data_IF_589206350507
#
_entry.id   IF_589206350507
#
_cell.length_a   1.000
_cell.length_b   1.000
_cell.length_c   1.000
_cell.angle_alpha   90.00
_cell.angle_beta   90.00
_cell.angle_gamma   90.00
#
_symmetry.space_group_name_H-M   'P 1'
#
loop_
_entity.id
_entity.type
_entity.pdbx_description
1 polymer ?
#
# COMPACT_ATOMS: atom_id res chain seq x y z
N UNK A 1 34.58 32.33 1.35
CA UNK A 1 33.59 32.09 0.19
C UNK A 1 33.73 30.49 -0.27
N UNK A 2 34.30 30.12 -0.94
CA UNK A 2 35.13 29.02 -1.65
C UNK A 2 34.51 27.52 -0.70
N UNK A 3 34.86 27.34 0.74
CA UNK A 3 34.68 26.78 1.95
C UNK A 3 33.54 26.41 2.18
N UNK A 4 32.60 27.59 2.08
CA UNK A 4 30.97 27.41 2.54
C UNK A 4 30.68 27.19 1.33
N UNK A 5 30.34 27.26 -0.20
CA UNK A 5 30.04 26.42 -1.35
C UNK A 5 30.23 24.96 -1.49
N UNK A 6 31.66 24.70 -0.88
CA UNK A 6 31.79 23.01 -0.83
C UNK A 6 31.10 22.37 0.47
N UNK A 7 30.50 22.89 1.58
CA UNK A 7 29.96 22.30 2.40
C UNK A 7 28.90 22.19 2.08
N UNK A 8 27.73 23.42 1.80
CA UNK A 8 26.81 23.35 1.31
C UNK A 8 26.52 22.48 0.29
N UNK A 9 27.24 22.82 -0.56
CA UNK A 9 27.15 21.19 -2.08
C UNK A 9 27.09 19.96 -1.43
N UNK A 10 28.46 19.64 -0.20
CA UNK A 10 28.55 18.11 0.22
C UNK A 10 27.16 17.92 1.05
N UNK A 11 26.32 19.03 1.65
CA UNK A 11 25.13 18.73 2.59
C UNK A 11 24.09 18.77 1.72
N UNK A 12 23.76 19.21 0.87
CA UNK A 12 23.32 19.03 -0.11
C UNK A 12 23.10 17.50 -0.87
N UNK A 13 24.46 17.25 -1.37
CA UNK A 13 24.18 15.99 -1.83
C UNK A 13 24.50 14.73 -0.61
N UNK A 14 24.79 14.68 0.99
CA UNK A 14 24.18 14.19 1.26
C UNK A 14 22.75 13.92 1.65
N UNK A 15 22.00 15.26 2.16
CA UNK A 15 20.26 14.71 1.77
C UNK A 15 19.64 14.20 0.96
N UNK A 16 20.00 14.58 -0.28
CA UNK A 16 19.91 13.71 -1.76
C UNK A 16 20.12 12.21 -1.30
N UNK A 17 21.02 12.03 -0.92
CA UNK A 17 21.67 10.17 -0.91
C UNK A 17 20.77 9.66 -0.01
N UNK A 18 20.11 10.49 1.18
CA UNK A 18 19.90 10.05 2.49
C UNK A 18 18.21 9.89 2.09
N UNK A 19 17.64 10.94 1.23
CA UNK A 19 16.34 10.66 1.02
C UNK A 19 16.12 9.78 0.17
N UNK A 20 17.37 9.60 -1.15
CA UNK A 20 17.18 8.03 -1.87
C UNK A 20 17.04 6.28 -1.19
N UNK A 21 17.95 6.58 -0.03
CA UNK A 21 18.01 5.66 0.96
C UNK A 21 16.96 5.49 1.76
N UNK A 22 16.14 6.63 1.69
CA UNK A 22 14.51 6.49 2.34
C UNK A 22 13.55 5.58 1.38
N UNK A 23 13.21 4.43 1.50
CA UNK A 23 12.03 3.79 0.55
C UNK A 23 13.10 2.80 -0.26
N UNK A 24 14.19 2.67 -0.32
CA UNK A 24 14.48 1.10 -0.99
C UNK A 24 13.76 -0.10 -0.91
N UNK A 25 12.90 -0.64 -1.33
CA UNK A 25 11.92 -1.33 -1.65
C UNK A 25 12.55 -2.93 -0.88
N UNK A 26 11.37 -3.41 -0.02
CA UNK A 26 11.73 -4.88 1.03
C UNK A 26 12.30 -6.13 -0.26
N UNK A 27 13.42 -6.31 -0.51
CA UNK A 27 13.62 -7.58 -1.78
C UNK A 27 12.48 -8.64 -1.62
N UNK A 28 12.57 -9.37 -2.65
CA UNK A 28 11.58 -10.04 -2.52
C UNK A 28 11.68 -11.43 -2.05
N UNK A 29 13.19 -11.71 -2.12
CA UNK A 29 13.83 -13.03 -1.43
C UNK A 29 12.93 -12.85 0.02
N UNK A 30 12.91 -11.92 0.96
CA UNK A 30 11.85 -12.21 1.96
C UNK A 30 11.01 -13.44 2.43
N UNK A 31 10.09 -13.37 1.19
CA UNK A 31 9.29 -14.21 1.20
C UNK A 31 9.57 -15.61 0.52
N UNK A 32 10.02 -16.71 1.44
CA UNK A 32 10.25 -18.28 0.34
C UNK A 32 9.15 -18.49 0.16
N UNK A 33 8.93 -19.30 -0.86
CA UNK A 33 7.87 -20.39 -1.21
C UNK A 33 7.03 -21.06 0.36
N UNK A 34 7.90 -21.42 0.99
CA UNK A 34 7.00 -21.65 2.10
C UNK A 34 6.49 -21.18 3.26
N UNK A 35 6.52 -20.06 2.77
CA UNK A 35 5.88 -19.35 3.79
C UNK A 35 4.71 -18.77 3.17
N UNK A 36 3.58 -19.32 3.60
CA UNK A 36 2.24 -18.28 3.97
C UNK A 36 1.21 -19.15 3.04
N UNK A 37 0.25 -19.72 3.35
CA UNK A 37 -0.89 -20.17 2.97
C UNK A 37 -2.10 -19.86 3.70
N UNK A 38 -1.86 -20.24 4.99
CA UNK A 38 -2.62 -20.29 6.15
C UNK A 38 -1.83 -19.22 7.38
N UNK A 39 -2.33 -18.11 7.93
CA UNK A 39 -1.77 -17.37 8.98
C UNK A 39 -3.08 -16.83 9.32
N UNK A 40 -2.77 -16.09 10.72
CA UNK A 40 -3.40 -15.31 11.48
C UNK A 40 -4.40 -14.06 9.91
N UNK A 41 -3.85 -13.45 9.69
CA UNK A 41 -4.15 -12.59 8.42
C UNK A 41 -5.24 -13.76 7.55
N UNK A 42 -4.98 -14.41 6.57
CA UNK A 42 -5.83 -15.69 5.81
C UNK A 42 -7.03 -15.77 6.75
N UNK A 43 -7.15 -15.83 7.87
CA UNK A 43 -7.80 -16.70 9.12
C UNK A 43 -9.15 -15.29 8.35
N UNK A 44 -8.28 -14.31 9.39
CA UNK A 44 -9.11 -13.15 9.95
C UNK A 44 -10.05 -13.12 8.57
N UNK A 45 -9.55 -12.63 7.45
CA UNK A 45 -10.05 -12.65 6.26
C UNK A 45 -11.16 -13.29 5.67
N UNK A 46 -11.09 -14.90 5.56
CA UNK A 46 -12.24 -15.47 5.35
C UNK A 46 -13.11 -15.50 6.39
N UNK A 47 -12.70 -15.34 7.69
CA UNK A 47 -13.78 -15.33 8.70
C UNK A 47 -14.55 -14.00 8.21
N UNK A 48 -14.14 -12.94 8.32
CA UNK A 48 -15.18 -11.61 7.84
C UNK A 48 -15.91 -12.01 6.44
N UNK A 49 -15.37 -12.57 5.66
CA UNK A 49 -15.84 -13.06 4.51
C UNK A 49 -17.32 -13.81 4.93
N UNK A 50 -16.87 -14.48 5.68
CA UNK A 50 -17.97 -15.72 5.93
C UNK A 50 -18.96 -15.20 6.87
N UNK A 51 -18.67 -14.04 7.63
CA UNK A 51 -19.70 -13.78 8.25
C UNK A 51 -20.44 -12.91 7.91
N UNK A 52 -19.85 -12.01 6.62
CA UNK A 52 -20.43 -11.42 6.05
C UNK A 52 -21.43 -11.53 4.30
N UNK A 53 -21.44 -13.22 4.16
CA UNK A 53 -21.74 -14.12 3.31
C UNK A 53 -20.87 -13.54 1.89
N UNK A 54 -19.90 -13.21 2.09
CA UNK A 54 -19.24 -13.15 1.13
C UNK A 54 -19.84 -11.75 0.21
N UNK A 55 -20.51 -10.49 1.08
CA UNK A 55 -20.97 -9.68 0.24
C UNK A 55 -19.72 -8.21 -0.36
N UNK A 56 -20.06 -7.97 -1.02
CA UNK A 56 -19.23 -6.91 -2.23
C UNK A 56 -18.58 -5.89 -0.84
N UNK A 57 -17.35 -5.33 -0.50
CA UNK A 57 -17.21 -4.53 -0.08
C UNK A 57 -17.40 -3.21 -0.26
N UNK A 58 -18.49 -3.12 -1.71
CA UNK A 58 -18.72 -1.83 -1.78
C UNK A 58 -20.19 -1.27 -1.17
N UNK A 59 -20.73 -3.01 -1.21
CA UNK A 59 -22.50 -3.14 -0.72
C UNK A 59 -22.22 -2.96 0.80
N UNK A 60 -20.93 -3.72 1.23
CA UNK A 60 -21.00 -3.40 2.93
C UNK A 60 -20.72 -1.91 3.32
N UNK A 61 -20.90 -0.81 2.59
CA UNK A 61 -20.77 0.20 3.53
C UNK A 61 -19.05 1.19 3.09
N UNK A 62 -17.83 0.39 3.57
CA UNK A 62 -16.49 1.04 3.66
C UNK A 62 -15.64 -0.33 3.06
N UNK A 63 -14.87 -0.34 2.66
CA UNK A 63 -13.51 -1.22 2.51
C UNK A 63 -12.85 -1.09 3.77
N UNK A 64 -13.04 -0.51 4.77
CA UNK A 64 -12.52 0.24 5.97
C UNK A 64 -13.30 -0.77 7.15
N UNK A 65 -14.88 -1.53 6.75
CA UNK A 65 -15.16 -2.03 8.16
C UNK A 65 -14.14 -3.19 8.62
N UNK A 66 -13.58 -4.04 7.56
CA UNK A 66 -12.96 -5.33 8.31
C UNK A 66 -11.93 -4.50 9.45
N UNK A 67 -11.18 -3.27 9.19
CA UNK A 67 -10.38 -2.99 10.37
C UNK A 67 -11.38 -2.29 11.98
N UNK A 68 -12.80 -2.65 11.35
CA UNK A 68 -13.60 -2.46 12.73
C UNK A 68 -13.57 -4.07 14.20
N UNK A 69 -12.85 -4.87 13.06
CA UNK A 69 -13.07 -6.05 13.77
C UNK A 69 -11.29 -6.07 14.37
N UNK A 70 -11.84 -6.61 15.94
CA UNK A 70 -10.65 -6.39 16.95
C UNK A 70 -9.31 -7.11 16.37
N UNK A 71 -9.46 -7.92 15.87
CA UNK A 71 -8.53 -8.88 14.82
C UNK A 71 -7.76 -8.13 14.01
N UNK A 72 -8.37 -7.70 12.77
CA UNK A 72 -7.86 -6.95 11.76
C UNK A 72 -7.47 -5.73 12.27
N UNK A 73 -7.84 -5.23 13.11
CA UNK A 73 -7.10 -3.99 13.45
C UNK A 73 -5.98 -3.93 14.46
N UNK A 74 -5.93 -5.53 14.99
CA UNK A 74 -4.46 -5.57 16.04
C UNK A 74 -3.66 -5.96 14.61
N UNK A 75 -3.63 -6.83 13.05
CA UNK A 75 -2.90 -7.32 12.24
C UNK A 75 -2.33 -5.98 11.92
N UNK A 76 -3.19 -5.03 11.40
CA UNK A 76 -3.16 -3.51 11.08
C UNK A 76 -1.72 -2.80 11.63
N UNK A 77 -1.81 -3.21 13.21
CA UNK A 77 -0.85 -2.46 13.72
C UNK A 77 0.61 -3.17 13.89
N UNK A 78 0.54 -4.21 13.50
CA UNK A 78 2.24 -5.04 13.40
C UNK A 78 2.21 -5.70 11.81
N UNK A 79 1.91 -4.71 10.36
CA UNK A 79 1.54 -5.13 9.36
C UNK A 79 2.68 -5.70 8.36
N UNK A 80 4.27 -5.39 8.51
CA UNK A 80 5.43 -5.89 8.59
C UNK A 80 5.35 -7.61 8.70
N UNK A 81 4.84 -8.01 9.92
CA UNK A 81 5.01 -9.48 10.37
C UNK A 81 3.67 -10.27 9.11
N UNK A 82 2.93 -9.60 8.76
CA UNK A 82 1.92 -10.47 7.87
C UNK A 82 2.09 -10.03 6.48
N UNK A 83 3.44 -9.44 6.15
CA UNK A 83 3.54 -9.03 4.32
C UNK A 83 3.57 -10.00 3.45
N UNK A 84 4.31 -11.19 3.69
CA UNK A 84 4.41 -12.46 3.15
C UNK A 84 3.12 -13.12 2.93
N UNK A 85 2.11 -12.91 4.11
CA UNK A 85 0.86 -13.81 3.98
C UNK A 85 0.01 -12.47 3.22
N UNK A 86 -0.20 -11.22 3.19
CA UNK A 86 -0.59 -10.62 2.04
C UNK A 86 -0.32 -10.83 0.99
N UNK A 87 0.93 -10.89 0.88
CA UNK A 87 1.31 -11.25 -1.01
C UNK A 87 0.64 -12.49 -1.42
N UNK A 88 0.85 -13.45 -0.48
CA UNK A 88 -0.12 -14.61 -0.81
C UNK A 88 -1.38 -14.62 -1.32
N UNK A 89 -1.72 -14.19 0.01
CA UNK A 89 -3.45 -14.19 -0.34
C UNK A 89 -4.25 -13.04 -1.27
N UNK A 90 -3.13 -12.36 -2.03
CA UNK A 90 -3.59 -11.48 -3.08
C UNK A 90 -2.80 -12.26 -4.34
N UNK A 91 -1.64 -12.99 -4.57
CA UNK A 91 -1.94 -14.16 -5.21
C UNK A 91 -2.75 -14.97 -5.81
N UNK A 92 -3.64 -15.32 -4.44
CA UNK A 92 -4.00 -16.32 -4.35
C UNK A 92 -5.52 -16.62 -5.52
N UNK A 93 -5.65 -17.28 -6.38
CA UNK A 93 -6.44 -16.79 -7.62
C UNK A 93 -7.88 -17.46 -7.19
N UNK A 94 -8.28 -18.12 -5.46
CA UNK A 94 -9.23 -18.94 -5.21
C UNK A 94 -9.98 -17.69 -4.28
N UNK A 95 -9.36 -16.54 -4.00
CA UNK A 95 -9.40 -16.01 -3.34
C UNK A 95 -10.31 -14.87 -4.37
N UNK A 96 -11.57 -14.55 -3.59
CA UNK A 96 -12.57 -13.27 -4.38
C UNK A 96 -11.91 -11.63 -4.30
N UNK A 97 -12.07 -10.97 -4.92
CA UNK A 97 -11.62 -9.30 -4.96
C UNK A 97 -11.75 -8.72 -3.66
N UNK A 98 -13.26 -8.59 -3.05
CA UNK A 98 -13.60 -8.56 -1.59
C UNK A 98 -12.73 -8.54 -0.43
N UNK A 99 -12.29 -9.82 -0.67
CA UNK A 99 -10.81 -10.78 0.43
C UNK A 99 -9.67 -10.25 0.11
N UNK A 100 -9.16 -9.49 -1.52
CA UNK A 100 -8.06 -9.14 -1.61
C UNK A 100 -8.28 -7.36 -1.32
N UNK A 101 -9.03 -6.93 -1.36
CA UNK A 101 -9.14 -5.20 -0.70
C UNK A 101 -9.13 -5.20 0.71
N UNK A 102 -9.61 -6.05 1.07
CA UNK A 102 -9.68 -6.36 2.54
C UNK A 102 -8.68 -6.47 3.19
N UNK A 103 -7.68 -7.18 2.77
CA UNK A 103 -6.15 -7.47 2.98
C UNK A 103 -5.22 -6.58 2.46
N UNK A 104 -5.34 -5.86 1.49
CA UNK A 104 -5.05 -4.55 1.50
C UNK A 104 -5.38 -3.44 2.49
N UNK A 105 -6.61 -3.38 2.78
CA UNK A 105 -6.84 -2.20 3.88
C UNK A 105 -6.30 -2.63 5.21
N UNK A 106 -5.93 -4.01 5.47
CA UNK A 106 -4.88 -4.32 6.76
C UNK A 106 -3.34 -3.81 6.58
N UNK A 107 -2.87 -3.86 5.75
CA UNK A 107 -1.51 -3.87 4.91
C UNK A 107 -1.20 -2.05 4.72
N UNK A 108 -2.74 -0.67 5.05
CA UNK A 108 -2.32 0.25 4.82
C UNK A 108 -1.31 1.07 5.50
N UNK A 109 -0.92 0.27 6.67
CA UNK A 109 -0.33 0.60 7.76
C UNK A 109 1.66 0.42 7.58
N UNK A 110 1.95 -0.35 6.89
CA UNK A 110 3.30 -1.33 6.02
C UNK A 110 4.26 0.13 6.91
N UNK A 111 5.37 0.09 6.96
CA UNK A 111 6.61 0.60 6.75
C UNK A 111 6.90 1.05 5.30
N UNK A 112 7.41 1.86 5.26
CA UNK A 112 7.46 2.89 3.87
C UNK A 112 8.42 2.01 2.66
N UNK A 113 9.13 1.07 3.15
CA UNK A 113 9.98 0.59 2.44
C UNK A 113 9.42 -1.10 2.12
N UNK A 114 8.59 -2.14 2.97
CA UNK A 114 7.48 -2.62 3.19
C UNK A 114 6.52 -2.13 2.03
N UNK A 115 5.81 -1.41 2.11
CA UNK A 115 4.91 -0.74 1.15
C UNK A 115 5.07 -0.34 0.03
N UNK A 116 6.44 0.14 -0.51
CA UNK A 116 6.80 0.28 -1.65
C UNK A 116 7.25 -0.99 -2.57
N UNK A 117 7.35 -2.22 -1.93
CA UNK A 117 7.48 -3.03 -2.40
C UNK A 117 6.25 -3.86 -2.59
N UNK A 118 5.72 -3.47 -1.81
CA UNK A 118 3.45 -4.15 -1.82
C UNK A 118 2.89 -3.61 -3.11
N UNK A 119 3.19 -1.64 -3.70
CA UNK A 119 3.28 -1.53 -4.51
C UNK A 119 3.72 -2.41 -6.09
N UNK A 120 5.07 -2.38 -5.69
CA UNK A 120 5.51 -3.00 -6.80
C UNK A 120 4.56 -4.41 -7.23
N UNK A 121 4.43 -5.48 -6.54
CA UNK A 121 4.48 -6.65 -6.33
C UNK A 121 2.80 -6.70 -6.37
N UNK A 122 2.37 -5.73 -6.39
CA UNK A 122 0.65 -5.40 -6.85
C UNK A 122 0.76 -4.80 -8.17
N UNK A 123 1.49 -4.05 -8.24
CA UNK A 123 1.10 -3.85 -10.09
C UNK A 123 1.91 -4.83 -11.15
N UNK A 124 2.54 -6.28 -10.38
CA UNK A 124 3.27 -7.25 -10.81
C UNK A 124 2.12 -8.20 -11.11
N UNK A 125 0.59 -8.11 -9.97
CA UNK A 125 -0.38 -9.47 -9.81
C UNK A 125 -1.46 -8.74 -10.93
N UNK A 126 -1.43 -7.24 -10.78
CA UNK A 126 -2.35 -7.34 -11.64
C UNK A 126 -2.06 -6.84 -13.35
N UNK A 127 -0.61 -6.62 -13.54
CA UNK A 127 -0.57 -6.98 -14.93
C UNK A 127 -0.74 -9.11 -15.35
N UNK A 128 -0.33 -9.48 -14.22
CA UNK A 128 -0.97 -10.98 -14.30
C UNK A 128 -2.58 -11.59 -14.38
N UNK A 129 -3.10 -10.73 -14.27
CA UNK A 129 -4.76 -10.60 -13.81
C UNK A 129 -4.87 -11.22 -12.71
N UNK A 130 -3.77 -11.60 -11.56
CA UNK A 130 -4.66 -12.05 -10.57
C UNK A 130 -5.11 -10.62 -9.55
N UNK A 131 -5.09 -9.66 -9.50
CA UNK A 131 -5.70 -8.74 -9.13
C UNK A 131 -6.61 -7.24 -9.87
N UNK A 132 -7.34 -7.01 -9.54
CA UNK A 132 -8.22 -6.56 -10.51
C UNK A 132 -7.81 -4.73 -10.27
N UNK A 133 -8.39 -3.79 -11.16
CA UNK A 133 -7.99 -3.04 -11.03
C UNK A 133 -8.84 -2.11 -9.74
N UNK A 134 -9.75 -2.36 -9.05
CA UNK A 134 -10.02 -1.88 -7.49
C UNK A 134 -9.11 -2.30 -5.95
N UNK A 135 -8.41 -4.06 -6.45
CA UNK A 135 -7.59 -4.27 -5.52
C UNK A 135 -6.31 -2.99 -5.70
N UNK A 136 -5.93 -2.75 -7.01
CA UNK A 136 -4.59 -1.98 -7.41
C UNK A 136 -4.81 -0.34 -6.89
N UNK A 137 -6.25 -0.13 -7.35
CA UNK A 137 -6.27 1.11 -6.72
C UNK A 137 -6.03 1.28 -5.18
N UNK A 138 -6.87 0.53 -4.37
CA UNK A 138 -5.94 0.76 -3.50
C UNK A 138 -5.07 0.46 -2.53
N UNK A 139 -4.00 0.00 -3.52
CA UNK A 139 -3.07 0.07 -3.31
C UNK A 139 -2.09 1.39 -3.41
N UNK A 140 -2.56 2.28 -4.45
CA UNK A 140 -2.16 3.71 -5.26
C UNK A 140 -2.63 4.53 -4.15
N UNK A 141 -4.22 4.64 -3.55
CA UNK A 141 -4.61 6.00 -2.67
C UNK A 141 -3.56 6.31 -1.46
N UNK A 142 -3.87 7.43 -1.89
CA UNK A 142 -2.54 7.92 -0.24
C UNK A 142 -3.16 7.88 0.92
N UNK A 143 -3.42 6.84 1.60
CA UNK A 143 -4.08 6.61 2.81
C UNK A 143 -2.77 5.73 3.26
N UNK A 144 -3.01 5.62 4.79
CA UNK A 144 -1.87 5.15 5.89
C UNK A 144 -0.80 5.81 5.74
N UNK A 145 0.45 4.39 5.49
CA UNK A 145 1.81 5.30 5.18
C UNK A 145 1.68 6.61 4.26
N UNK A 146 1.01 5.89 2.74
CA UNK A 146 1.05 6.80 1.39
C UNK A 146 0.74 8.16 1.99
N UNK A 147 -0.30 8.11 2.74
CA UNK A 147 -0.07 9.54 3.32
C UNK A 147 0.75 10.63 3.58
N UNK A 148 1.79 9.67 4.52
CA UNK A 148 2.93 10.91 5.20
C UNK A 148 3.80 10.71 3.87
N UNK A 149 4.03 9.87 3.20
CA UNK A 149 5.31 9.54 2.07
C UNK A 149 4.61 9.71 0.59
N UNK A 150 3.81 10.37 -0.32
CA UNK A 150 3.27 10.79 -0.90
C UNK A 150 4.70 11.71 -1.88
N UNK A 151 4.84 12.37 -1.53
CA UNK A 151 6.21 13.77 -2.02
C UNK A 151 7.19 12.41 -2.26
N UNK A 152 7.62 11.14 -1.75
CA UNK A 152 9.17 10.80 -1.60
C UNK A 152 9.01 10.26 -3.12
N UNK A 153 9.94 10.99 -3.94
CA UNK A 153 10.66 10.12 -5.43
C UNK A 153 10.07 9.00 -5.51
N UNK A 154 10.32 7.87 -4.73
CA UNK A 154 10.26 6.17 -5.41
C UNK A 154 8.45 6.06 -5.13
N UNK A 155 7.70 6.85 -4.20
CA UNK A 155 6.19 6.68 -3.93
C UNK A 155 5.77 6.89 -5.51
N UNK A 156 6.00 8.42 -5.57
CA UNK A 156 5.50 8.99 -6.97
C UNK A 156 5.81 8.06 -8.08
N UNK A 157 7.16 7.96 -8.51
CA UNK A 157 7.45 6.57 -9.55
C UNK A 157 6.46 5.76 -9.75
N UNK A 158 5.66 5.24 -8.50
CA UNK A 158 5.48 3.81 -8.22
C UNK A 158 3.79 4.13 -8.82
N UNK A 159 3.60 5.60 -8.25
CA UNK A 159 2.24 6.09 -7.95
C UNK A 159 2.13 7.10 -9.94
N UNK A 160 2.63 7.42 -10.53
CA UNK A 160 2.66 7.67 -11.55
C UNK A 160 2.71 6.82 -12.75
N UNK A 161 3.23 5.68 -12.54
CA UNK A 161 3.36 4.57 -13.34
C UNK A 161 1.99 3.81 -13.41
N UNK A 162 0.91 3.78 -12.36
CA UNK A 162 0.05 2.96 -12.19
C UNK A 162 -1.36 3.79 -12.04
N UNK A 163 -1.15 4.38 -11.79
CA UNK A 163 -2.50 5.76 -11.56
C UNK A 163 -3.26 5.86 -12.90
N UNK A 164 -2.41 5.95 -13.68
CA UNK A 164 -3.24 6.38 -15.21
C UNK A 164 -4.07 4.94 -15.33
N UNK A 165 -5.57 5.30 -15.72
CA UNK A 165 -6.06 3.91 -15.75
C UNK A 165 -7.10 3.37 -14.68
N UNK A 166 -6.43 3.94 -13.36
CA UNK A 166 -7.09 3.44 -12.15
C UNK A 166 -7.77 5.08 -11.86
N UNK A 167 -7.49 5.67 -12.14
CA UNK A 167 -7.51 7.35 -11.48
C UNK A 167 -8.32 8.24 -12.81
N UNK A 168 -9.01 9.41 -12.56
CA UNK A 168 -9.20 10.33 -13.36
C UNK A 168 -8.02 11.56 -13.62
N UNK A 169 -7.29 12.25 -14.63
CA UNK A 169 -6.52 12.86 -14.39
C UNK A 169 -6.70 13.99 -13.16
N UNK A 170 -7.73 14.95 -13.05
CA UNK A 170 -7.77 15.54 -12.14
C UNK A 170 -7.83 14.80 -10.89
N UNK A 171 -8.05 13.70 -10.13
CA UNK A 171 -7.11 13.08 -9.22
C UNK A 171 -5.99 12.92 -8.72
N UNK A 172 -5.44 12.45 -10.39
CA UNK A 172 -3.88 12.09 -9.70
C UNK A 172 -3.32 13.56 -9.78
N UNK A 173 -3.57 14.26 -10.25
CA UNK A 173 -3.10 16.06 -10.40
C UNK A 173 -3.48 16.16 -8.85
N UNK A 174 -4.59 16.47 -8.02
CA UNK A 174 -4.43 16.30 -6.58
C UNK A 174 -3.70 15.84 -5.71
N UNK A 175 -4.09 14.24 -5.75
CA UNK A 175 -2.94 13.39 -5.35
C UNK A 175 -1.13 13.83 -5.14
N UNK A 176 -1.13 14.34 -6.47
CA UNK A 176 0.44 14.67 -6.61
C UNK A 176 0.61 16.02 -6.27
N UNK A 177 -0.22 16.88 -6.38
CA UNK A 177 0.30 18.53 -6.06
C UNK A 177 -0.05 18.20 -4.34
N UNK A 178 -0.34 17.11 -3.36
CA UNK A 178 -0.74 16.92 -2.02
C UNK A 178 -1.19 17.54 -0.93
N UNK A 179 -2.19 18.69 -1.98
CA UNK A 179 -3.50 18.91 -1.44
C UNK A 179 -4.07 18.27 -0.33
N UNK A 180 -4.50 17.38 -0.73
CA UNK A 180 -5.37 16.31 0.23
C UNK A 180 -4.98 15.97 1.20
N UNK A 181 -3.44 16.45 1.85
CA UNK A 181 -2.79 16.41 3.07
C UNK A 181 -3.19 17.15 4.06
N UNK A 182 -2.75 18.63 3.57
CA UNK A 182 -3.62 20.13 4.33
C UNK A 182 -5.13 19.91 4.73
N UNK A 183 -5.79 18.78 4.22
CA UNK A 183 -7.04 18.48 4.25
C UNK A 183 -7.87 17.75 5.03
N UNK A 184 -6.52 17.01 5.36
CA UNK A 184 -7.00 16.00 6.35
C UNK A 184 -7.31 16.10 7.53
N UNK A 185 -8.54 15.30 7.88
CA UNK A 185 -9.17 14.55 7.61
C UNK A 185 -10.68 14.91 6.56
N UNK A 186 -10.50 16.25 6.82
CA UNK A 186 -11.53 16.85 6.25
C UNK A 186 -12.39 16.60 4.56
N UNK A 187 -11.15 16.19 3.84
CA UNK A 187 -11.31 15.69 2.30
C UNK A 187 -11.39 14.14 2.67
N UNK A 188 -12.06 13.50 3.19
CA UNK A 188 -12.07 11.87 3.24
C UNK A 188 -11.32 10.77 2.39
N UNK A 189 -9.91 11.32 2.11
CA UNK A 189 -9.20 10.74 1.42
C UNK A 189 -8.63 9.07 1.92
#
# INVERSE_FOLDING_TARGET
>A
MKRFLYVCGLLGLATLVGIWRIGTPVDEAVCSAESTTSGPLGTVISQYADATGGADWRDNGSPFTVLELPAAHALAREPRQHYCEALSLLQNPQRTPTEKVHTVMVMLSLPIDYYLGFMDRSHELYQRGLIDASVLGFVMTPRGTALNYWWLPQWRSRYQRDAPGLYSQAQIEDVLSGAHWFDYPGRGF
#
